data_IF_043539215858
#
_entry.id   IF_043539215858
#
_cell.length_a   1.000
_cell.length_b   1.000
_cell.length_c   1.000
_cell.angle_alpha   90.00
_cell.angle_beta   90.00
_cell.angle_gamma   90.00
#
_symmetry.space_group_name_H-M   'P 1'
#
loop_
_entity.id
_entity.type
_entity.pdbx_description
1 polymer ?
#
# COMPACT_ATOMS: atom_id res chain seq x y z
N UNK A 1 35.96 -19.07 -30.07
CA UNK A 1 35.20 -19.03 -28.41
C UNK A 1 35.11 -17.98 -27.97
N UNK A 2 34.11 -17.15 -28.26
CA UNK A 2 34.20 -15.42 -27.43
C UNK A 2 33.23 -16.15 -26.61
N UNK A 3 33.11 -15.81 -25.31
CA UNK A 3 32.29 -15.51 -24.32
C UNK A 3 31.77 -14.27 -23.91
N UNK A 4 30.29 -14.01 -24.25
CA UNK A 4 29.78 -13.01 -24.24
C UNK A 4 30.00 -12.09 -22.89
N UNK A 5 30.44 -11.07 -22.99
CA UNK A 5 31.03 -10.07 -21.72
C UNK A 5 29.38 -9.78 -20.89
N UNK A 6 28.14 -9.85 -21.16
CA UNK A 6 27.02 -9.60 -20.81
C UNK A 6 26.87 -10.60 -19.53
N UNK A 7 27.04 -11.58 -19.69
CA UNK A 7 26.95 -13.10 -18.68
C UNK A 7 28.21 -12.62 -17.83
N UNK A 8 29.26 -12.22 -18.01
CA UNK A 8 30.24 -12.13 -16.67
C UNK A 8 29.59 -10.84 -15.45
N UNK A 9 28.96 -9.65 -16.26
CA UNK A 9 28.32 -8.82 -15.40
C UNK A 9 27.13 -9.70 -14.44
N UNK A 10 26.29 -9.85 -14.87
CA UNK A 10 25.30 -10.71 -14.15
C UNK A 10 25.82 -11.61 -13.15
N UNK A 11 27.23 -12.67 -13.26
CA UNK A 11 27.73 -13.36 -12.47
C UNK A 11 28.42 -12.30 -11.24
N UNK A 12 28.77 -11.63 -11.80
CA UNK A 12 29.69 -10.78 -10.40
C UNK A 12 28.75 -10.08 -9.73
N UNK A 13 27.64 -9.49 -10.49
CA UNK A 13 26.31 -9.23 -9.65
C UNK A 13 25.58 -10.11 -8.20
N UNK A 14 26.14 -11.39 -9.10
CA UNK A 14 25.04 -12.04 -8.08
C UNK A 14 26.51 -12.27 -6.86
N UNK A 15 27.66 -12.64 -7.01
CA UNK A 15 28.04 -12.61 -6.18
C UNK A 15 29.00 -11.97 -5.07
N UNK A 16 28.39 -10.59 -5.85
CA UNK A 16 29.05 -8.84 -4.41
C UNK A 16 27.35 -9.40 -3.60
N UNK A 17 26.07 -9.71 -3.89
CA UNK A 17 25.39 -10.18 -3.49
C UNK A 17 25.27 -10.99 -1.93
N UNK A 18 26.37 -11.90 -2.23
CA UNK A 18 26.13 -13.13 -1.05
C UNK A 18 27.61 -13.20 0.05
N UNK A 19 28.05 -11.73 0.00
CA UNK A 19 29.25 -11.19 0.95
C UNK A 19 28.78 -10.66 2.54
N UNK A 20 27.43 -10.27 2.66
CA UNK A 20 27.15 -9.95 3.47
C UNK A 20 26.85 -10.41 4.91
N UNK A 21 27.89 -10.70 5.40
CA UNK A 21 28.00 -11.48 6.76
C UNK A 21 27.45 -10.25 7.97
N UNK A 22 26.40 -10.51 8.47
CA UNK A 22 25.81 -9.17 9.91
C UNK A 22 26.96 -9.38 10.36
N UNK A 23 27.60 -8.23 10.92
CA UNK A 23 28.42 -7.22 11.37
C UNK A 23 27.57 -7.50 13.23
N UNK A 24 27.52 -8.00 13.66
CA UNK A 24 27.04 -8.45 15.32
C UNK A 24 27.90 -6.91 16.18
N UNK A 25 26.51 -6.14 16.17
CA UNK A 25 26.97 -4.74 16.98
C UNK A 25 26.67 -5.45 18.35
N UNK A 26 27.60 -5.85 19.32
CA UNK A 26 27.00 -5.79 20.80
C UNK A 26 27.19 -4.85 20.94
N UNK A 27 25.96 -4.11 21.51
CA UNK A 27 25.64 -2.80 22.33
C UNK A 27 26.03 -3.20 24.05
N UNK A 28 27.42 -2.85 24.32
CA UNK A 28 27.65 -2.73 25.66
C UNK A 28 26.84 -1.26 26.60
N UNK A 29 25.88 -2.12 27.32
CA UNK A 29 24.96 -1.34 27.80
C UNK A 29 25.68 -0.41 29.01
N UNK A 30 26.40 0.61 28.94
CA UNK A 30 26.87 1.39 30.20
C UNK A 30 25.78 2.06 31.13
N UNK A 31 25.48 2.23 31.60
CA UNK A 31 24.24 2.47 32.63
C UNK A 31 25.09 4.32 32.87
N UNK A 32 24.61 4.73 32.56
CA UNK A 32 24.98 6.39 33.04
C UNK A 32 23.77 6.31 34.03
N UNK A 33 24.49 6.25 35.29
CA UNK A 33 23.68 7.17 36.73
C UNK A 33 23.79 8.66 36.66
N UNK A 34 22.78 9.24 36.50
CA UNK A 34 22.95 10.68 36.64
C UNK A 34 22.43 10.60 38.08
N UNK A 35 23.02 11.90 38.54
CA UNK A 35 22.66 12.43 40.20
C UNK A 35 21.66 13.17 40.23
N UNK A 36 20.47 12.19 40.94
CA UNK A 36 19.59 13.17 41.92
C UNK A 36 20.00 14.37 42.27
N UNK A 37 20.01 16.00 41.63
CA UNK A 37 19.87 17.25 42.83
C UNK A 37 18.34 17.93 42.79
N UNK A 38 17.76 18.26 43.73
CA UNK A 38 16.52 18.71 43.95
C UNK A 38 16.98 20.26 43.18
N UNK A 39 15.83 20.52 42.34
CA UNK A 39 15.47 22.04 42.49
C UNK A 39 14.00 21.98 42.20
N UNK A 40 13.19 21.63 43.58
CA UNK A 40 12.08 22.20 43.76
C UNK A 40 12.34 23.79 43.50
N UNK A 41 11.34 24.42 42.16
CA UNK A 41 10.86 25.73 41.76
C UNK A 41 9.33 25.41 41.72
N UNK A 42 8.76 25.70 42.75
CA UNK A 42 6.83 26.78 42.92
C UNK A 42 7.27 27.63 42.17
N UNK A 43 6.64 26.80 40.88
CA UNK A 43 5.27 28.85 40.35
C UNK A 43 4.08 28.56 39.24
N UNK A 44 3.30 29.30 39.79
CA UNK A 44 1.79 28.86 40.48
C UNK A 44 1.37 29.08 39.17
N UNK A 45 0.13 28.95 38.84
CA UNK A 45 -1.31 29.26 37.80
C UNK A 45 -0.59 30.19 36.66
N UNK A 46 -0.95 29.50 35.73
CA UNK A 46 -1.94 30.37 34.45
C UNK A 46 -2.23 29.39 33.46
N UNK A 47 -3.54 29.30 33.04
CA UNK A 47 -4.40 29.84 32.15
C UNK A 47 -4.28 28.14 31.60
N UNK A 48 -5.95 27.82 31.41
CA UNK A 48 -5.25 26.05 30.47
C UNK A 48 -5.50 26.55 29.17
N UNK A 49 -4.04 26.33 28.64
CA UNK A 49 -3.71 26.50 27.42
C UNK A 49 -4.28 25.96 26.25
N UNK A 50 -5.44 25.77 25.43
CA UNK A 50 -6.25 25.36 24.63
C UNK A 50 -5.13 24.24 24.19
N UNK A 51 -5.25 23.21 24.57
CA UNK A 51 -4.10 21.85 23.95
C UNK A 51 -3.99 22.11 22.63
N UNK A 52 -2.83 22.63 21.87
CA UNK A 52 -2.94 22.45 20.78
C UNK A 52 -3.45 21.19 19.58
N UNK A 53 -4.74 21.48 18.53
CA UNK A 53 -5.33 20.63 17.97
C UNK A 53 -3.83 19.57 17.59
N UNK A 54 -2.71 19.85 17.21
CA UNK A 54 -1.57 19.26 17.16
C UNK A 54 -1.11 18.25 18.07
N UNK A 55 -1.17 18.54 19.01
CA UNK A 55 -0.98 17.58 20.17
C UNK A 55 -1.34 16.45 20.79
N UNK A 56 -3.26 17.07 20.59
CA UNK A 56 -4.49 15.71 20.32
C UNK A 56 -4.14 15.48 19.60
N UNK A 57 -3.66 15.65 18.12
CA UNK A 57 -3.35 14.99 16.90
C UNK A 57 -2.34 13.91 17.62
N UNK A 58 -1.08 14.23 17.92
CA UNK A 58 -0.23 13.31 18.30
C UNK A 58 -0.34 12.09 19.61
N UNK A 59 -1.27 12.99 20.47
CA UNK A 59 -1.53 12.03 21.53
C UNK A 59 -2.40 10.86 20.98
N UNK A 60 -3.79 11.44 19.80
CA UNK A 60 -4.28 10.27 19.38
C UNK A 60 -4.15 9.36 18.77
N UNK A 61 -2.28 9.21 17.66
CA UNK A 61 -1.56 8.43 17.33
C UNK A 61 -0.88 7.36 18.34
N UNK A 62 -0.51 8.33 19.32
CA UNK A 62 0.29 7.65 20.05
C UNK A 62 -0.41 6.48 20.93
N UNK A 63 -1.74 6.59 20.86
CA UNK A 63 -2.92 5.76 21.94
C UNK A 63 -3.22 4.90 21.06
N UNK A 64 -3.81 5.56 19.92
CA UNK A 64 -4.17 4.34 18.71
C UNK A 64 -3.43 2.76 18.20
N UNK A 65 -1.61 3.12 18.78
CA UNK A 65 -1.08 2.20 18.25
C UNK A 65 -0.29 1.81 19.94
N UNK A 66 -0.88 2.07 21.01
CA UNK A 66 -0.74 1.01 22.19
C UNK A 66 -1.76 -0.28 21.86
N UNK A 67 -0.68 -1.12 22.81
CA UNK A 67 -2.13 -2.57 22.75
C UNK A 67 -2.72 -2.64 23.62
N UNK A 68 -4.42 -2.71 23.51
CA UNK A 68 -5.51 -2.55 24.27
C UNK A 68 -5.46 -4.05 24.52
N UNK A 69 -5.34 -4.97 25.10
CA UNK A 69 -5.71 -6.33 25.93
C UNK A 69 -7.73 -6.04 25.68
N UNK A 70 -8.24 -7.16 24.71
CA UNK A 70 -9.57 -6.83 24.53
C UNK A 70 -10.46 -6.23 23.96
N UNK A 71 -10.09 -5.50 23.04
CA UNK A 71 -10.50 -4.66 21.46
C UNK A 71 -11.49 -6.03 20.45
N UNK A 72 -12.51 -5.13 20.07
CA UNK A 72 -13.46 -6.10 19.22
C UNK A 72 -12.66 -5.82 17.61
N UNK A 73 -11.94 -4.69 17.90
CA UNK A 73 -11.04 -4.19 16.84
C UNK A 73 -9.62 -3.32 16.93
N UNK A 74 -8.57 -4.10 16.49
CA UNK A 74 -7.48 -3.49 16.57
C UNK A 74 -6.69 -2.97 15.59
N UNK A 75 -6.49 -1.85 15.98
CA UNK A 75 -6.65 -0.48 15.17
C UNK A 75 -4.99 -0.23 15.31
N UNK A 76 -4.52 0.11 14.05
CA UNK A 76 -2.84 0.99 14.35
C UNK A 76 -3.12 1.91 12.88
N UNK A 77 -2.22 3.03 13.28
CA UNK A 77 -2.36 4.24 12.19
C UNK A 77 -0.50 4.74 12.66
N UNK A 78 -0.18 4.62 11.27
CA UNK A 78 1.11 4.87 10.43
C UNK A 78 1.16 6.09 9.66
N UNK A 79 1.88 6.82 9.85
CA UNK A 79 1.76 8.14 8.36
C UNK A 79 3.44 9.03 9.26
N UNK A 80 3.48 9.42 7.83
CA UNK A 80 4.51 10.95 7.95
C UNK A 80 4.99 11.36 6.70
N UNK A 81 5.66 12.59 6.57
CA UNK A 81 6.28 13.36 5.44
C UNK A 81 7.13 12.02 4.81
N UNK A 82 6.75 12.32 3.36
CA UNK A 82 7.87 11.40 2.47
C UNK A 82 8.28 12.49 1.52
N UNK A 83 9.19 11.72 1.03
CA UNK A 83 10.20 12.67 -0.64
C UNK A 83 10.26 11.27 -1.73
N UNK A 84 9.93 11.84 -2.71
CA UNK A 84 9.91 10.60 -3.90
C UNK A 84 10.41 11.89 -5.07
N UNK A 85 10.76 11.15 -5.91
CA UNK A 85 11.10 11.75 -7.48
C UNK A 85 10.49 12.35 -8.42
N UNK A 86 9.18 11.74 -8.10
CA UNK A 86 8.07 11.64 -8.92
C UNK A 86 6.76 12.71 -8.12
N UNK A 87 6.76 12.69 -7.11
CA UNK A 87 5.75 12.94 -6.03
C UNK A 87 6.15 14.18 -4.99
N UNK A 88 7.38 14.43 -5.35
CA UNK A 88 8.08 15.63 -4.22
C UNK A 88 8.38 15.04 -2.76
N UNK A 89 7.75 16.35 -2.18
CA UNK A 89 7.29 16.63 -0.60
C UNK A 89 5.53 16.04 -0.49
N UNK A 90 5.58 15.05 0.05
CA UNK A 90 4.29 14.52 0.74
C UNK A 90 4.28 14.27 2.09
N UNK A 91 3.03 13.70 2.43
CA UNK A 91 2.75 13.52 3.71
C UNK A 91 1.23 12.18 3.59
N UNK A 92 1.76 11.40 3.69
CA UNK A 92 1.23 9.51 3.73
C UNK A 92 0.53 9.43 5.14
N UNK A 93 -0.04 8.61 5.39
CA UNK A 93 -1.13 8.35 6.13
C UNK A 93 -1.88 7.21 5.73
N UNK A 94 -1.86 5.96 6.72
CA UNK A 94 -2.19 4.26 7.19
C UNK A 94 -2.67 3.92 8.15
N UNK A 95 -3.83 3.88 7.79
CA UNK A 95 -4.57 3.22 8.55
C UNK A 95 -5.39 1.85 8.97
N UNK A 96 -4.13 0.85 9.65
CA UNK A 96 -4.76 -0.53 9.32
C UNK A 96 -5.84 -1.44 10.51
N UNK A 97 -6.58 -1.81 10.71
CA UNK A 97 -7.40 -3.08 11.54
C UNK A 97 -7.80 -4.30 10.81
N UNK A 98 -7.72 -4.70 12.26
CA UNK A 98 -7.64 -6.02 12.09
C UNK A 98 -9.18 -6.80 13.20
N UNK A 99 -10.17 -7.17 12.53
CA UNK A 99 -11.07 -7.63 13.48
C UNK A 99 -11.92 -9.01 12.98
N UNK A 100 -12.27 -9.90 14.27
CA UNK A 100 -13.08 -11.16 13.97
C UNK A 100 -14.18 -10.71 13.91
N UNK A 101 -14.45 -11.49 12.39
CA UNK A 101 -16.18 -11.92 12.12
C UNK A 101 -16.72 -13.27 13.04
N UNK A 102 -16.29 -13.83 13.65
CA UNK A 102 -16.57 -15.13 14.71
C UNK A 102 -16.02 -14.90 15.52
N UNK A 103 -16.41 -14.62 17.05
CA UNK A 103 -15.91 -14.61 18.23
C UNK A 103 -16.03 -16.43 18.81
N UNK A 104 -16.76 -16.94 18.34
CA UNK A 104 -16.66 -18.60 18.72
C UNK A 104 -15.84 -19.21 18.34
N UNK A 105 -15.07 -19.28 16.30
CA UNK A 105 -14.45 -19.84 16.00
C UNK A 105 -12.75 -18.64 16.11
N UNK A 106 -12.23 -19.50 17.28
CA UNK A 106 -11.21 -19.00 17.54
C UNK A 106 -9.82 -19.14 16.35
N UNK A 107 -10.06 -20.46 15.69
CA UNK A 107 -9.17 -21.06 14.40
C UNK A 107 -9.66 -20.18 13.34
N UNK A 108 -10.46 -18.89 13.47
CA UNK A 108 -10.55 -18.53 12.34
C UNK A 108 -9.93 -17.10 12.26
N UNK A 109 -8.82 -16.79 11.08
CA UNK A 109 -8.51 -15.58 11.08
C UNK A 109 -8.58 -14.38 11.33
N UNK A 110 -8.27 -13.52 11.91
CA UNK A 110 -8.88 -12.21 11.38
C UNK A 110 -8.94 -12.06 10.14
N UNK A 111 -10.18 -11.19 10.20
CA UNK A 111 -10.36 -10.22 9.01
C UNK A 111 -9.57 -8.73 9.33
N UNK A 112 -8.98 -8.05 7.63
CA UNK A 112 -8.17 -7.04 7.98
C UNK A 112 -8.88 -5.83 6.94
N UNK A 113 -8.81 -4.37 7.30
CA UNK A 113 -9.20 -3.40 6.55
C UNK A 113 -8.38 -2.44 6.49
N UNK A 114 -7.65 -2.23 5.62
CA UNK A 114 -6.91 -0.66 5.79
C UNK A 114 -7.29 0.37 4.62
N UNK A 115 -7.03 1.36 5.15
CA UNK A 115 -7.65 2.99 4.86
C UNK A 115 -5.90 3.60 4.58
N UNK A 116 -5.90 4.19 3.70
CA UNK A 116 -4.40 4.80 3.41
C UNK A 116 -5.03 5.87 2.51
N UNK A 117 -3.99 6.97 2.80
CA UNK A 117 -4.41 8.32 2.18
C UNK A 117 -2.58 8.97 1.90
N UNK A 118 -2.87 9.80 1.14
CA UNK A 118 -1.45 10.28 0.50
C UNK A 118 -1.68 11.68 0.01
N UNK A 119 -0.71 13.08 -0.02
CA UNK A 119 -0.94 14.51 -0.26
C UNK A 119 0.43 14.50 -0.99
N UNK A 120 0.13 15.48 -1.97
CA UNK A 120 2.21 16.05 -2.10
C UNK A 120 1.94 17.19 -2.97
N UNK A 121 2.77 17.95 -2.95
CA UNK A 121 3.45 19.47 -3.37
C UNK A 121 3.19 19.41 -4.30
N UNK A 122 3.68 18.53 -5.34
CA UNK A 122 2.67 18.21 -7.06
C UNK A 122 1.36 17.96 -7.11
N UNK A 123 0.76 17.82 -6.77
CA UNK A 123 -0.57 17.74 -6.51
C UNK A 123 -1.27 16.69 -6.84
N UNK A 124 -0.13 15.27 -6.30
CA UNK A 124 -0.73 14.02 -6.63
C UNK A 124 -1.50 13.95 -4.93
N UNK A 125 -2.42 13.16 -5.11
CA UNK A 125 -3.26 12.67 -4.22
C UNK A 125 -3.72 11.04 -4.35
N UNK A 126 -4.19 10.82 -3.23
CA UNK A 126 -4.06 9.11 -3.41
C UNK A 126 -5.14 8.88 -1.88
N UNK A 127 -6.00 8.22 -2.21
CA UNK A 127 -6.73 7.60 -1.10
C UNK A 127 -7.48 6.29 -1.43
N UNK A 128 -6.96 5.61 -0.21
CA UNK A 128 -7.60 3.98 -0.93
C UNK A 128 -8.03 2.95 0.37
N UNK A 129 -8.69 2.13 0.22
CA UNK A 129 -9.84 1.35 1.28
C UNK A 129 -9.03 0.00 0.43
N UNK A 130 -8.39 -0.84 1.11
CA UNK A 130 -8.37 -2.64 0.77
C UNK A 130 -8.73 -3.28 2.16
N UNK A 131 -8.93 -4.34 1.77
CA UNK A 131 -9.22 -5.27 2.82
C UNK A 131 -9.44 -7.21 3.01
N UNK A 132 -9.32 -7.78 3.75
CA UNK A 132 -10.02 -9.40 3.21
C UNK A 132 -10.94 -9.83 4.04
N UNK A 133 -11.89 -9.57 3.86
CA UNK A 133 -13.44 -10.25 4.97
C UNK A 133 -13.36 -11.39 4.90
N UNK A 134 -13.60 -12.11 6.51
CA UNK A 134 -13.29 -13.91 6.43
C UNK A 134 -14.57 -14.20 6.69
N UNK A 135 -15.73 -14.66 6.36
CA UNK A 135 -16.77 -15.00 6.57
C UNK A 135 -16.57 -16.72 7.50
N UNK A 136 -17.71 -16.58 8.46
CA UNK A 136 -17.35 -17.45 9.42
C UNK A 136 -17.38 -18.62 8.58
N UNK A 137 -16.57 -19.73 10.05
CA UNK A 137 -16.31 -20.78 9.38
C UNK A 137 -15.11 -21.14 7.83
N UNK A 138 -14.57 -19.60 7.66
CA UNK A 138 -13.68 -19.68 6.24
C UNK A 138 -14.80 -20.10 5.02
N UNK A 139 -16.11 -20.52 5.03
CA UNK A 139 -16.83 -20.57 4.20
C UNK A 139 -16.89 -19.52 2.50
N UNK A 140 -16.39 -18.22 2.70
CA UNK A 140 -16.30 -17.42 1.70
C UNK A 140 -15.21 -16.40 2.45
N UNK A 141 -14.55 -15.84 1.31
CA UNK A 141 -13.73 -14.74 0.47
C UNK A 141 -13.93 -13.70 0.09
N UNK A 142 -14.13 -12.49 0.87
CA UNK A 142 -14.48 -10.90 0.30
C UNK A 142 -13.08 -10.16 0.27
N UNK A 143 -12.21 -10.23 -1.15
CA UNK A 143 -11.24 -9.06 -1.11
C UNK A 143 -11.58 -8.00 -1.79
N UNK A 144 -11.30 -6.87 -1.21
CA UNK A 144 -11.76 -5.68 -1.91
C UNK A 144 -10.60 -4.47 -2.01
N UNK A 145 -10.46 -3.82 -2.82
CA UNK A 145 -9.31 -2.87 -3.15
C UNK A 145 -9.99 -1.57 -4.43
N UNK A 146 -10.23 -0.59 -3.75
CA UNK A 146 -10.40 0.92 -3.92
C UNK A 146 -9.50 2.09 -3.79
N UNK A 147 -9.39 2.42 -5.34
CA UNK A 147 -8.47 3.59 -5.09
C UNK A 147 -9.48 5.06 -5.88
N UNK A 148 -8.81 5.99 -5.59
CA UNK A 148 -8.60 7.23 -6.17
C UNK A 148 -7.52 7.70 -5.74
N UNK A 149 -6.47 8.16 -7.01
CA UNK A 149 -5.43 9.17 -7.20
C UNK A 149 -5.36 9.91 -8.35
N UNK A 150 -4.41 11.37 -7.89
CA UNK A 150 -4.54 11.53 -8.60
C UNK A 150 -3.03 11.83 -8.80
N UNK A 151 -2.23 11.59 -10.43
CA UNK A 151 -0.79 11.59 -10.33
C UNK A 151 -0.47 12.51 -11.73
N UNK A 152 0.65 13.62 -11.28
CA UNK A 152 1.39 13.99 -12.33
C UNK A 152 2.05 12.72 -13.39
N UNK A 153 1.83 13.16 -14.97
CA UNK A 153 2.20 11.77 -15.22
C UNK A 153 2.80 12.86 -16.71
N UNK A 154 3.85 11.92 -17.33
CA UNK A 154 4.22 12.38 -18.43
C UNK A 154 4.27 11.39 -19.82
N UNK A 155 3.72 12.18 -21.20
CA UNK A 155 3.66 11.79 -21.84
C UNK A 155 4.32 11.96 -23.32
N UNK A 156 4.71 11.38 -24.28
CA UNK A 156 5.41 11.63 -25.35
C UNK A 156 4.80 11.91 -26.30
N UNK A 157 3.85 11.75 -27.01
CA UNK A 157 3.32 10.86 -28.25
C UNK A 157 3.12 9.48 -28.29
N UNK A 158 2.36 9.14 -28.82
CA UNK A 158 1.83 7.49 -29.51
C UNK A 158 3.32 6.97 -30.63
N UNK A 159 3.80 6.16 -30.48
CA UNK A 159 5.02 5.75 -31.31
C UNK A 159 6.68 5.86 -31.14
N UNK A 160 7.39 5.06 -31.51
CA UNK A 160 8.51 5.22 -31.10
C UNK A 160 9.54 6.29 -31.36
N UNK A 161 8.80 7.05 -32.41
CA UNK A 161 9.31 8.12 -33.41
C UNK A 161 8.98 9.17 -32.17
N UNK A 162 7.94 9.48 -31.86
CA UNK A 162 7.72 10.49 -30.90
C UNK A 162 7.83 10.52 -29.42
N UNK A 163 8.02 8.83 -28.67
CA UNK A 163 9.01 8.78 -27.91
C UNK A 163 10.21 8.69 -27.34
N UNK A 164 11.06 8.71 -28.63
CA UNK A 164 12.47 9.16 -28.76
C UNK A 164 12.78 9.98 -28.88
N UNK A 165 12.08 11.48 -29.36
CA UNK A 165 12.04 12.59 -28.80
C UNK A 165 11.95 13.17 -27.91
N UNK A 166 12.65 13.91 -27.14
CA UNK A 166 12.57 14.67 -26.00
C UNK A 166 11.49 15.74 -25.93
N UNK A 167 11.82 16.28 -27.18
CA UNK A 167 10.78 17.72 -27.46
C UNK A 167 9.81 17.82 -27.23
N UNK A 168 8.77 16.19 -27.00
CA UNK A 168 7.77 15.95 -27.23
C UNK A 168 7.44 15.55 -25.85
N UNK A 169 8.29 16.01 -24.70
CA UNK A 169 7.95 15.75 -23.43
C UNK A 169 6.45 16.14 -22.68
N UNK A 170 5.62 15.82 -22.11
CA UNK A 170 4.23 16.31 -22.07
C UNK A 170 3.33 16.51 -20.97
N UNK A 171 3.53 17.46 -19.85
CA UNK A 171 2.86 17.25 -18.41
C UNK A 171 1.35 16.89 -18.60
N UNK A 172 1.23 16.06 -18.00
CA UNK A 172 -0.92 15.92 -17.43
C UNK A 172 -0.59 15.36 -16.39
N UNK A 173 -2.26 15.21 -15.99
CA UNK A 173 -2.72 15.14 -14.48
C UNK A 173 -3.69 14.17 -14.93
N UNK A 174 -3.19 12.63 -14.69
CA UNK A 174 -3.80 11.38 -14.86
C UNK A 174 -4.62 11.03 -13.28
N UNK A 175 -6.03 11.16 -13.50
CA UNK A 175 -7.13 10.70 -12.35
C UNK A 175 -7.68 9.40 -12.86
N UNK A 176 -7.51 8.58 -11.61
CA UNK A 176 -7.81 7.11 -11.86
C UNK A 176 -8.76 6.82 -10.24
N UNK A 177 -10.09 6.36 -10.72
CA UNK A 177 -10.40 5.78 -10.12
C UNK A 177 -10.62 4.12 -10.38
N UNK A 178 -10.36 3.17 -8.97
CA UNK A 178 -10.09 1.41 -9.44
C UNK A 178 -10.94 0.94 -8.33
N UNK A 179 -11.90 0.07 -8.65
CA UNK A 179 -12.84 -0.68 -8.00
C UNK A 179 -12.17 -2.23 -8.13
N UNK A 180 -11.88 -2.71 -6.98
CA UNK A 180 -11.37 -4.20 -7.56
C UNK A 180 -12.45 -4.99 -6.13
N UNK A 181 -12.69 -6.17 -6.80
CA UNK A 181 -13.25 -6.84 -5.85
C UNK A 181 -13.52 -8.79 -6.12
N UNK A 182 -13.21 -9.62 -5.42
CA UNK A 182 -12.83 -10.82 -5.62
C UNK A 182 -14.04 -11.32 -4.62
N UNK A 183 -15.53 -12.15 -4.67
CA UNK A 183 -15.82 -13.29 -3.66
C UNK A 183 -15.14 -14.50 -4.10
N UNK A 184 -15.00 -15.30 -3.01
CA UNK A 184 -14.24 -16.55 -3.11
C UNK A 184 -15.07 -17.35 -2.26
N UNK A 185 -15.15 -18.70 -3.12
CA UNK A 185 -15.79 -19.93 -2.10
C UNK A 185 -15.14 -21.11 -1.75
N UNK A 186 -14.86 -21.64 -0.98
CA UNK A 186 -13.95 -22.41 -0.41
C UNK A 186 -14.43 -23.36 -1.19
N UNK A 187 -13.51 -24.28 -1.98
CA UNK A 187 -13.80 -25.80 -2.47
C UNK A 187 -13.09 -26.75 -1.77
N UNK A 188 -11.90 -26.79 -0.98
CA UNK A 188 -11.49 -27.67 -0.74
C UNK A 188 -10.55 -27.05 0.57
N UNK A 189 -9.98 -27.53 1.47
CA UNK A 189 -8.79 -27.11 2.62
C UNK A 189 -7.86 -26.46 2.30
N UNK A 190 -7.74 -25.08 2.44
CA UNK A 190 -6.90 -24.19 1.85
C UNK A 190 -7.14 -23.41 0.53
N UNK A 191 -8.81 -24.06 -0.38
CA UNK A 191 -8.21 -23.95 -1.50
C UNK A 191 -9.77 -23.17 -2.22
N UNK A 192 -10.01 -22.28 -3.16
CA UNK A 192 -10.94 -20.81 -3.10
C UNK A 192 -11.19 -20.73 -4.47
N UNK A 193 -12.43 -20.74 -4.79
CA UNK A 193 -12.16 -20.13 -6.14
C UNK A 193 -13.43 -19.29 -6.15
N UNK A 194 -13.46 -18.53 -6.82
CA UNK A 194 -14.82 -17.39 -6.96
C UNK A 194 -14.21 -16.27 -8.65
N UNK A 195 -15.47 -15.07 -8.50
CA UNK A 195 -15.45 -14.28 -9.90
C UNK A 195 -14.64 -13.07 -8.60
N UNK A 196 -14.11 -12.10 -10.06
CA UNK A 196 -13.72 -11.02 -9.51
C UNK A 196 -14.17 -10.21 -10.28
N UNK A 197 -14.07 -9.08 -10.61
CA UNK A 197 -14.84 -8.58 -10.78
C UNK A 197 -13.78 -6.79 -10.57
N UNK A 198 -13.29 -5.85 -12.10
CA UNK A 198 -12.48 -4.61 -11.52
C UNK A 198 -12.88 -3.64 -12.44
N UNK A 199 -13.39 -2.71 -12.28
CA UNK A 199 -13.59 -1.64 -12.84
C UNK A 199 -12.52 -0.50 -12.70
N UNK A 200 -12.23 0.08 -13.73
CA UNK A 200 -11.46 1.29 -13.60
C UNK A 200 -11.59 2.64 -14.68
N UNK A 201 -11.90 3.98 -14.17
CA UNK A 201 -11.82 4.89 -14.74
C UNK A 201 -10.78 5.87 -14.53
N UNK A 202 -10.14 6.26 -16.15
CA UNK A 202 -9.45 7.11 -16.10
C UNK A 202 -9.72 8.24 -17.11
N UNK A 203 -9.06 9.51 -16.44
CA UNK A 203 -9.95 10.86 -16.75
C UNK A 203 -8.44 11.75 -16.84
N UNK A 204 -7.54 11.71 -18.53
CA UNK A 204 -6.33 12.36 -18.51
C UNK A 204 -6.60 13.95 -18.67
N UNK A 205 -6.16 14.83 -17.77
CA UNK A 205 -6.73 16.31 -17.62
C UNK A 205 -5.48 17.27 -17.56
N UNK A 206 -5.22 18.46 -18.16
CA UNK A 206 -3.91 19.39 -18.27
C UNK A 206 -3.23 19.50 -18.98
N UNK A 207 -3.70 18.89 -20.18
CA UNK A 207 -2.44 18.14 -21.30
C UNK A 207 -1.64 19.75 -21.91
N UNK A 208 -0.38 19.91 -21.21
CA UNK A 208 0.60 20.91 -21.82
C UNK A 208 0.63 20.85 -23.41
N UNK A 209 0.75 19.27 -24.01
CA UNK A 209 0.85 19.60 -25.18
C UNK A 209 -0.29 19.03 -26.01
N UNK A 210 -1.50 19.23 -26.23
CA UNK A 210 -3.20 18.39 -26.76
C UNK A 210 -2.71 17.82 -27.89
N UNK A 211 -1.66 18.44 -28.84
CA UNK A 211 -1.46 18.18 -30.29
C UNK A 211 -0.86 16.45 -30.45
N UNK A 212 -0.34 15.99 -28.96
CA UNK A 212 0.47 14.39 -29.05
C UNK A 212 -0.83 13.78 -28.82
N UNK A 213 -2.14 14.18 -27.88
CA UNK A 213 -3.32 13.06 -27.86
C UNK A 213 -4.06 12.96 -29.59
N UNK A 214 -3.68 13.38 -30.32
CA UNK A 214 -4.61 13.56 -31.70
C UNK A 214 -5.11 11.65 -31.60
N UNK A 215 -6.24 12.06 -31.96
CA UNK A 215 -7.24 10.55 -32.28
C UNK A 215 -7.76 9.93 -30.86
N UNK A 216 -6.77 10.50 -29.63
CA UNK A 216 -7.42 9.15 -28.17
C UNK A 216 -8.16 9.84 -27.31
N UNK A 217 -9.05 8.89 -27.03
CA UNK A 217 -9.79 9.97 -25.92
C UNK A 217 -8.81 9.94 -24.16
N UNK A 218 -9.55 10.99 -24.06
CA UNK A 218 -8.94 11.63 -22.81
C UNK A 218 -9.12 10.94 -21.48
N UNK A 219 -10.60 10.07 -21.96
CA UNK A 219 -11.18 9.61 -21.18
C UNK A 219 -11.51 7.80 -21.08
N UNK A 220 -11.44 7.00 -20.06
CA UNK A 220 -11.27 5.54 -20.63
C UNK A 220 -11.71 5.29 -19.48
N UNK A 221 -12.83 3.97 -19.56
CA UNK A 221 -13.68 3.48 -19.04
C UNK A 221 -13.44 2.31 -18.74
N UNK A 222 -12.98 1.12 -18.18
CA UNK A 222 -12.62 -0.06 -18.94
C UNK A 222 -13.34 -1.27 -17.51
N UNK A 223 -14.33 -2.02 -17.77
CA UNK A 223 -14.89 -3.20 -17.19
C UNK A 223 -14.16 -4.49 -17.47
N UNK A 224 -13.69 -5.32 -16.15
CA UNK A 224 -13.69 -6.30 -16.54
C UNK A 224 -14.01 -7.64 -15.46
N UNK A 225 -14.24 -8.27 -15.99
CA UNK A 225 -15.11 -9.59 -15.31
C UNK A 225 -13.75 -10.97 -15.36
N UNK A 226 -13.80 -11.59 -13.95
CA UNK A 226 -12.92 -12.68 -14.24
C UNK A 226 -13.14 -14.10 -13.03
N UNK A 227 -12.39 -14.87 -13.23
CA UNK A 227 -12.07 -15.69 -11.96
C UNK A 227 -10.69 -15.76 -10.79
N UNK A 228 -10.70 -15.73 -9.91
CA UNK A 228 -9.71 -16.22 -9.18
C UNK A 228 -9.61 -17.51 -8.41
N UNK A 229 -8.69 -17.96 -8.83
CA UNK A 229 -8.09 -19.39 -7.73
C UNK A 229 -7.09 -18.98 -6.62
N UNK A 230 -7.46 -19.40 -5.55
CA UNK A 230 -6.80 -19.36 -4.83
C UNK A 230 -6.64 -20.58 -4.04
N UNK A 231 -4.73 -20.52 -3.41
CA UNK A 231 -4.29 -21.18 -2.72
C UNK A 231 -3.54 -21.14 -1.47
N UNK A 232 -3.75 -21.04 -0.24
CA UNK A 232 -3.87 -19.80 0.92
C UNK A 232 -3.68 -21.17 2.21
N UNK A 233 -2.40 -21.59 2.65
CA UNK A 233 -1.93 -22.29 3.75
C UNK A 233 -1.13 -21.88 4.86
N UNK A 234 -1.03 -20.48 4.68
CA UNK A 234 -0.39 -19.71 5.70
C UNK A 234 -0.67 -19.97 7.11
N UNK A 235 -0.48 -20.00 8.06
CA UNK A 235 -0.70 -19.79 9.42
C UNK A 235 -0.98 -18.75 9.76
N UNK A 236 -1.07 -17.27 9.35
CA UNK A 236 -0.73 -15.96 9.88
C UNK A 236 -1.45 -15.10 8.14
N UNK A 237 -2.27 -14.81 8.45
CA UNK A 237 -2.65 -13.97 6.44
C UNK A 237 -2.04 -12.61 6.73
N UNK A 238 -1.54 -11.85 7.59
CA UNK A 238 -0.69 -10.50 7.67
C UNK A 238 0.67 -10.98 7.80
N UNK A 239 1.25 -11.85 8.81
CA UNK A 239 2.96 -12.25 9.13
C UNK A 239 2.41 -13.55 9.08
N UNK A 240 3.24 -14.32 7.97
CA UNK A 240 3.12 -15.73 7.92
C UNK A 240 4.73 -16.01 8.00
N UNK A 241 4.47 -16.89 9.30
CA UNK A 241 6.04 -17.74 9.38
C UNK A 241 6.03 -19.17 8.61
N UNK A 242 4.54 -19.62 8.27
CA UNK A 242 4.78 -20.87 7.54
C UNK A 242 3.63 -21.38 6.60
N UNK A 243 3.52 -22.19 5.37
CA UNK A 243 2.33 -21.81 4.42
C UNK A 243 2.67 -21.50 3.39
N UNK A 244 2.11 -21.57 2.27
CA UNK A 244 1.85 -21.12 0.96
C UNK A 244 0.86 -20.41 0.44
N UNK A 245 1.32 -19.02 -0.39
CA UNK A 245 0.32 -18.11 -0.51
C UNK A 245 0.45 -18.63 -2.72
N UNK A 246 -0.66 -19.02 -3.21
CA UNK A 246 -0.50 -18.74 -4.44
C UNK A 246 -2.47 -18.42 -4.66
N UNK A 247 -2.13 -17.08 -5.82
CA UNK A 247 -3.73 -16.59 -6.38
C UNK A 247 -2.78 -16.46 -7.73
N UNK A 248 -4.24 -17.01 -8.79
CA UNK A 248 -4.43 -16.96 -10.13
C UNK A 248 -5.31 -16.61 -10.16
N UNK A 249 -5.76 -15.32 -11.20
CA UNK A 249 -6.45 -14.35 -11.54
C UNK A 249 -6.90 -14.90 -13.10
N UNK A 250 -7.45 -15.05 -13.93
CA UNK A 250 -7.69 -14.62 -15.61
C UNK A 250 -9.03 -13.42 -15.65
N UNK A 251 -8.85 -12.41 -16.23
CA UNK A 251 -9.32 -11.43 -17.12
C UNK A 251 -9.88 -11.71 -18.32
N UNK A 252 -10.71 -11.41 -19.17
CA UNK A 252 -10.92 -11.26 -20.67
C UNK A 252 -9.87 -10.21 -21.28
N UNK A 253 -8.80 -10.59 -22.07
CA UNK A 253 -8.37 -9.25 -22.44
C UNK A 253 -9.58 -8.67 -23.41
N UNK A 254 -8.91 -7.10 -23.46
CA UNK A 254 -10.02 -6.15 -24.32
C UNK A 254 -9.26 -6.65 -25.58
N UNK A 255 -8.75 -7.24 -25.83
CA UNK A 255 -8.41 -7.96 -27.26
C UNK A 255 -9.46 -9.25 -27.97
N UNK A 256 -9.81 -9.80 -27.13
CA UNK A 256 -10.86 -11.08 -27.35
C UNK A 256 -12.12 -10.78 -27.22
N UNK A 257 -12.62 -9.31 -27.78
CA UNK A 257 -13.97 -8.94 -27.60
C UNK A 257 -13.73 -8.07 -29.09
#
# INVERSE_FOLDING_TARGET
>A
MIMNTRQNRLIIFALLLLTQTPLGAQLHSTKIELPEDSISATMEDSIPAKRSFFKKFLDYFNDANKEKKNKKFDFSVIGGPHYSSDTKFGLGLVAAGLYRTDRIDTLLPPSNVSLYGDVSTVGFYLLGVRGNHLFPKDKYRLNYNLYFYSFPSLYWGRGYDNGANSDNESDYKRFQAQVKVDFMFRLAKNFYIGPMAVFDYIDGRNFEKPELWEGMAARTTNTSLGLSLLYDSRDFLTNAYHGYYCLLYTSPSPRDI
#
